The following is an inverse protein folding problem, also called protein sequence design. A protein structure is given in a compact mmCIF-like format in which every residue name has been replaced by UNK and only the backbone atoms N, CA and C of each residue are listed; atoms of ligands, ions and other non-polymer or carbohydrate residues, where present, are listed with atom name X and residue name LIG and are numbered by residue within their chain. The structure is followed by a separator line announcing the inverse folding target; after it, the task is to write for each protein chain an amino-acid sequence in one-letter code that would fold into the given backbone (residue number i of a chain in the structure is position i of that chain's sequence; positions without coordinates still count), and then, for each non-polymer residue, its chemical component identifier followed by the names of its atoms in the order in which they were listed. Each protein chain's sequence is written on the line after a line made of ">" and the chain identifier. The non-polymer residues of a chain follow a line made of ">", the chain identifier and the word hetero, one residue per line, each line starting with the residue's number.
data_IF_939854086900
#
_entry.id   IF_939854086900
#
_cell.length_a   1.000
_cell.length_b   1.000
_cell.length_c   1.000
_cell.angle_alpha   90.00
_cell.angle_beta   90.00
_cell.angle_gamma   90.00
#
_symmetry.space_group_name_H-M   'P 1'
#
loop_
_entity.id
_entity.type
_entity.pdbx_description
1 polymer ?
#
# COMPACT_ATOMS: atom_id res chain seq x y z
N UNK A 1 -60.27 -91.38 5.02
CA UNK A 1 -61.44 -92.68 5.59
C UNK A 1 -61.14 -92.49 6.83
N UNK A 2 -62.35 -92.41 7.67
CA UNK A 2 -62.62 -92.19 9.18
C UNK A 2 -63.29 -93.41 9.53
N UNK A 3 -62.41 -94.75 9.78
CA UNK A 3 -62.46 -95.97 10.28
C UNK A 3 -62.84 -95.51 11.53
N UNK A 4 -63.62 -94.79 11.72
CA UNK A 4 -64.70 -94.67 13.23
C UNK A 4 -65.08 -96.01 13.88
N UNK A 5 -66.20 -96.91 13.53
CA UNK A 5 -66.66 -98.19 13.64
C UNK A 5 -65.53 -99.30 14.01
N UNK A 6 -64.62 -99.89 12.80
CA UNK A 6 -63.50 -100.61 13.03
C UNK A 6 -62.72 -100.17 14.59
N UNK A 7 -62.26 -99.17 14.31
CA UNK A 7 -61.46 -98.12 15.71
C UNK A 7 -62.00 -98.67 17.06
N UNK A 8 -63.71 -98.76 16.85
CA UNK A 8 -64.29 -99.25 18.16
C UNK A 8 -64.55 -100.18 18.37
N UNK A 9 -65.19 -101.12 17.11
CA UNK A 9 -64.79 -102.61 17.42
C UNK A 9 -63.33 -103.56 17.58
N UNK A 10 -61.69 -102.77 17.09
CA UNK A 10 -61.05 -103.00 17.57
C UNK A 10 -60.40 -102.67 19.30
N UNK A 11 -60.81 -101.53 19.73
CA UNK A 11 -61.19 -101.15 21.06
C UNK A 11 -61.38 -101.95 22.18
N UNK A 12 -63.09 -102.55 21.98
CA UNK A 12 -63.88 -103.61 22.53
C UNK A 12 -63.06 -104.73 22.21
N UNK A 13 -62.45 -105.42 21.23
CA UNK A 13 -61.75 -106.61 21.42
C UNK A 13 -60.18 -106.79 21.95
N UNK A 14 -59.80 -105.48 21.62
CA UNK A 14 -58.51 -105.03 22.62
C UNK A 14 -58.56 -105.00 24.24
N UNK A 15 -59.83 -105.42 24.73
CA UNK A 15 -60.43 -105.55 25.88
C UNK A 15 -60.71 -106.93 26.44
N UNK A 16 -60.97 -108.04 25.28
CA UNK A 16 -60.97 -109.60 25.64
C UNK A 16 -60.08 -110.31 25.76
N UNK A 17 -60.20 -111.34 26.89
CA UNK A 17 -59.06 -112.42 27.12
C UNK A 17 -59.44 -113.20 25.93
N UNK A 18 -59.92 -113.62 25.34
CA UNK A 18 -60.26 -114.43 23.85
C UNK A 18 -61.21 -113.79 23.01
N UNK A 19 -61.16 -114.26 21.80
CA UNK A 19 -61.83 -113.52 20.69
C UNK A 19 -62.53 -114.77 19.75
N UNK A 20 -64.14 -114.65 19.57
CA UNK A 20 -64.82 -115.50 19.10
C UNK A 20 -65.16 -115.13 17.58
N UNK A 21 -65.34 -116.30 16.74
CA UNK A 21 -65.48 -116.10 15.16
C UNK A 21 -66.46 -114.69 15.02
N UNK A 22 -67.32 -114.69 16.08
CA UNK A 22 -68.15 -113.39 15.99
C UNK A 22 -67.91 -112.16 15.63
N UNK A 23 -66.46 -112.39 16.74
CA UNK A 23 -65.73 -111.15 17.07
C UNK A 23 -65.22 -110.69 16.15
N UNK A 24 -64.87 -111.65 15.08
CA UNK A 24 -63.98 -111.74 13.94
C UNK A 24 -65.12 -110.71 12.93
N UNK A 25 -66.16 -111.35 12.31
CA UNK A 25 -67.18 -111.24 11.76
C UNK A 25 -67.69 -109.62 11.66
N UNK A 26 -67.74 -109.82 13.06
CA UNK A 26 -68.41 -108.05 13.57
C UNK A 26 -67.78 -107.28 13.08
N UNK A 27 -66.01 -107.36 13.44
CA UNK A 27 -64.89 -106.56 12.96
C UNK A 27 -64.96 -106.36 11.60
N UNK A 28 -65.37 -107.71 10.51
CA UNK A 28 -65.51 -107.47 9.01
C UNK A 28 -66.38 -106.49 8.50
N UNK A 29 -68.07 -107.11 9.17
CA UNK A 29 -69.03 -105.95 9.52
C UNK A 29 -68.84 -104.63 9.04
N UNK A 30 -68.36 -104.18 10.45
CA UNK A 30 -67.86 -102.62 10.54
C UNK A 30 -66.93 -102.08 9.70
N UNK A 31 -65.76 -103.26 9.51
CA UNK A 31 -64.89 -102.08 8.32
C UNK A 31 -65.43 -102.50 6.53
N UNK A 32 -66.60 -103.40 6.61
CA UNK A 32 -67.06 -102.96 5.45
C UNK A 32 -68.51 -101.72 5.36
N UNK A 33 -69.04 -101.88 6.10
CA UNK A 33 -69.87 -100.52 6.96
C UNK A 33 -68.91 -99.28 6.95
N UNK A 34 -67.87 -98.89 7.49
CA UNK A 34 -66.93 -97.99 7.19
C UNK A 34 -66.27 -97.80 5.60
N UNK A 35 -66.01 -98.35 4.86
CA UNK A 35 -65.83 -98.76 3.55
C UNK A 35 -66.93 -98.21 2.97
N UNK A 36 -68.18 -98.61 2.69
CA UNK A 36 -69.63 -98.42 2.63
C UNK A 36 -70.19 -96.17 2.80
N UNK A 37 -69.45 -96.30 3.90
CA UNK A 37 -69.96 -94.98 4.55
C UNK A 37 -68.55 -93.93 4.02
N UNK A 38 -67.71 -94.46 3.80
CA UNK A 38 -66.84 -93.40 3.16
C UNK A 38 -66.21 -93.24 1.76
N UNK A 39 -67.04 -94.41 0.55
CA UNK A 39 -67.46 -94.37 -0.16
C UNK A 39 -68.15 -94.05 -1.23
N UNK A 40 -69.32 -93.89 -0.86
CA UNK A 40 -70.67 -93.89 -1.21
C UNK A 40 -71.29 -94.82 -2.42
N UNK A 41 -70.48 -96.14 -2.36
CA UNK A 41 -71.00 -97.10 -3.32
C UNK A 41 -72.22 -98.47 -2.88
N UNK A 42 -72.91 -98.19 -3.06
CA UNK A 42 -73.72 -99.67 -2.83
C UNK A 42 -73.22 -100.56 -3.40
N UNK A 43 -73.04 -101.84 -2.27
CA UNK A 43 -73.01 -102.78 -2.64
C UNK A 43 -73.94 -103.86 -3.11
N UNK A 44 -73.99 -103.45 -4.88
CA UNK A 44 -74.70 -104.45 -5.49
C UNK A 44 -73.80 -104.82 -6.94
N UNK A 45 -72.69 -104.73 -6.87
CA UNK A 45 -71.89 -105.17 -8.44
C UNK A 45 -70.65 -105.53 -7.50
N UNK A 46 -70.63 -106.21 -7.22
CA UNK A 46 -69.36 -107.51 -7.60
C UNK A 46 -69.50 -108.37 -8.46
N UNK A 47 -68.42 -108.32 -9.38
CA UNK A 47 -68.76 -109.38 -10.97
C UNK A 47 -69.22 -111.31 -10.26
N UNK A 48 -70.29 -111.45 -10.51
CA UNK A 48 -70.59 -112.95 -10.24
C UNK A 48 -69.55 -113.44 -10.64
N UNK A 49 -69.11 -114.47 -9.79
CA UNK A 49 -67.95 -115.45 -10.68
C UNK A 49 -66.37 -115.61 -9.89
N UNK A 50 -65.94 -115.36 -9.37
CA UNK A 50 -65.05 -116.23 -8.69
C UNK A 50 -65.16 -115.85 -7.39
N UNK A 51 -65.59 -116.73 -6.46
CA UNK A 51 -65.71 -116.98 -4.80
C UNK A 51 -64.33 -117.46 -4.67
N UNK A 52 -63.43 -118.22 -4.76
CA UNK A 52 -61.64 -118.44 -4.63
C UNK A 52 -61.04 -117.14 -4.77
N UNK A 53 -61.45 -115.90 -5.45
CA UNK A 53 -60.34 -115.23 -5.78
C UNK A 53 -60.52 -113.94 -4.51
N UNK A 54 -61.53 -114.09 -4.15
CA UNK A 54 -62.30 -113.19 -3.10
C UNK A 54 -61.47 -113.96 -1.29
N UNK A 55 -61.87 -115.03 -1.01
CA UNK A 55 -61.18 -115.71 -0.48
C UNK A 55 -59.76 -115.55 -0.32
N UNK A 56 -59.07 -115.80 -1.18
CA UNK A 56 -57.97 -115.22 -1.14
C UNK A 56 -57.13 -114.45 -0.84
N UNK A 57 -57.70 -113.25 -1.35
CA UNK A 57 -57.58 -111.47 -0.79
C UNK A 57 -57.96 -111.31 0.42
N UNK A 58 -59.03 -112.02 1.32
CA UNK A 58 -59.27 -112.23 2.53
C UNK A 58 -58.76 -112.72 3.61
N UNK A 59 -58.12 -114.28 2.89
CA UNK A 59 -57.00 -114.83 3.60
C UNK A 59 -55.65 -113.97 3.83
N UNK A 60 -55.37 -113.56 2.75
CA UNK A 60 -54.13 -112.37 2.68
C UNK A 60 -53.99 -111.09 3.75
N UNK A 61 -55.51 -110.75 3.34
CA UNK A 61 -55.38 -109.13 4.32
C UNK A 61 -55.66 -109.94 6.20
N UNK A 62 -56.37 -110.74 5.95
CA UNK A 62 -56.44 -111.28 7.81
C UNK A 62 -54.87 -111.66 7.61
N UNK A 63 -54.27 -112.36 7.07
CA UNK A 63 -52.64 -112.63 7.28
C UNK A 63 -51.88 -111.67 7.49
N UNK A 64 -51.95 -110.54 7.19
CA UNK A 64 -51.42 -109.58 7.04
C UNK A 64 -51.67 -108.30 8.56
N UNK A 65 -53.06 -108.43 8.50
CA UNK A 65 -53.35 -107.38 9.73
C UNK A 65 -53.11 -108.51 10.98
N UNK A 66 -52.94 -109.63 11.28
CA UNK A 66 -52.48 -110.92 12.13
C UNK A 66 -51.07 -110.64 12.22
N UNK A 67 -50.32 -110.42 11.29
CA UNK A 67 -48.79 -110.15 11.12
C UNK A 67 -48.59 -108.64 11.72
N UNK A 68 -48.99 -107.36 11.51
CA UNK A 68 -49.55 -106.54 12.06
C UNK A 68 -49.94 -105.92 13.67
N UNK A 69 -50.59 -107.15 13.99
CA UNK A 69 -51.03 -107.14 15.41
C UNK A 69 -50.35 -108.08 16.13
N UNK A 70 -49.19 -108.59 15.72
CA UNK A 70 -48.36 -109.24 16.69
C UNK A 70 -48.15 -110.78 17.52
N UNK A 71 -49.20 -111.08 16.83
CA UNK A 71 -49.75 -112.42 17.25
C UNK A 71 -49.61 -113.70 16.66
N UNK A 72 -48.34 -113.57 15.97
CA UNK A 72 -47.83 -114.90 15.31
C UNK A 72 -46.19 -115.05 15.34
N UNK A 73 -45.30 -116.29 15.72
CA UNK A 73 -44.09 -115.81 15.56
C UNK A 73 -43.33 -115.33 14.80
N UNK A 74 -42.61 -114.68 14.94
CA UNK A 74 -41.24 -113.97 13.59
C UNK A 74 -40.57 -114.98 13.63
N UNK A 75 -40.68 -116.04 12.58
CA UNK A 75 -39.45 -116.88 12.02
C UNK A 75 -38.67 -115.99 11.17
N UNK A 76 -37.35 -115.51 11.60
CA UNK A 76 -36.24 -115.15 10.50
C UNK A 76 -37.11 -113.51 10.19
N UNK A 77 -36.42 -112.32 10.69
CA UNK A 77 -36.18 -111.40 9.87
C UNK A 77 -34.80 -111.52 9.61
N UNK A 78 -34.79 -111.56 8.18
CA UNK A 78 -33.62 -111.76 7.25
C UNK A 78 -32.25 -110.50 8.30
N UNK A 79 -31.30 -111.34 8.95
CA UNK A 79 -29.91 -110.43 8.98
C UNK A 79 -29.57 -109.45 8.12
N UNK A 80 -29.85 -109.22 6.53
CA UNK A 80 -29.48 -108.55 5.82
C UNK A 80 -30.73 -107.04 5.93
N UNK A 81 -32.08 -107.23 6.45
CA UNK A 81 -32.76 -106.30 6.53
C UNK A 81 -32.58 -105.47 7.69
N UNK A 82 -31.52 -106.20 8.76
CA UNK A 82 -31.57 -105.98 9.92
C UNK A 82 -30.01 -104.95 9.44
N UNK A 83 -29.04 -105.41 9.05
CA UNK A 83 -27.37 -105.04 8.46
C UNK A 83 -27.91 -103.61 7.89
N UNK A 84 -29.18 -103.66 6.65
CA UNK A 84 -29.73 -102.45 6.01
C UNK A 84 -29.83 -101.52 6.45
N UNK A 85 -30.68 -101.68 7.37
CA UNK A 85 -31.21 -100.70 8.46
C UNK A 85 -30.29 -99.72 9.22
N UNK A 86 -29.55 -101.16 10.06
CA UNK A 86 -28.03 -100.41 10.65
C UNK A 86 -27.16 -99.83 9.50
N UNK A 87 -27.44 -99.73 8.69
CA UNK A 87 -26.07 -98.84 7.61
C UNK A 87 -26.89 -97.69 7.68
N UNK A 88 -28.18 -97.92 7.27
CA UNK A 88 -29.12 -96.69 6.91
C UNK A 88 -29.28 -95.50 8.07
N UNK A 89 -29.17 -96.20 9.38
CA UNK A 89 -29.13 -95.82 10.89
C UNK A 89 -27.62 -95.06 11.20
N UNK A 90 -26.75 -95.66 10.62
CA UNK A 90 -25.44 -95.40 10.69
C UNK A 90 -24.52 -94.07 9.65
N UNK A 91 -25.91 -94.34 8.48
CA UNK A 91 -25.40 -93.14 7.24
C UNK A 91 -26.38 -91.77 8.01
N UNK A 92 -27.50 -91.53 8.41
CA UNK A 92 -28.34 -90.96 8.88
C UNK A 92 -27.38 -90.15 10.14
N UNK A 93 -26.93 -90.93 11.14
CA UNK A 93 -25.86 -90.44 11.96
C UNK A 93 -24.68 -89.84 11.69
N UNK A 94 -24.02 -90.27 10.71
CA UNK A 94 -22.85 -89.85 10.09
C UNK A 94 -23.16 -88.25 9.24
N UNK A 95 -24.26 -88.13 8.51
CA UNK A 95 -25.27 -87.04 7.53
C UNK A 95 -25.19 -86.21 8.76
N UNK A 96 -26.06 -86.17 10.16
CA UNK A 96 -26.48 -85.55 11.09
C UNK A 96 -24.95 -84.71 11.51
N UNK A 97 -23.78 -85.49 11.75
CA UNK A 97 -22.84 -85.27 12.28
C UNK A 97 -21.91 -84.47 11.01
N UNK A 98 -22.16 -85.02 10.01
CA UNK A 98 -21.16 -83.99 9.03
C UNK A 98 -22.11 -82.76 8.84
N UNK A 99 -23.45 -82.75 8.95
CA UNK A 99 -24.45 -81.23 8.90
C UNK A 99 -24.28 -80.29 10.11
N UNK A 100 -23.54 -81.18 11.44
CA UNK A 100 -23.23 -80.01 12.41
C UNK A 100 -21.58 -79.37 12.40
N UNK A 101 -20.85 -80.16 11.51
CA UNK A 101 -20.00 -79.19 11.17
C UNK A 101 -19.52 -78.80 10.67
N UNK A 102 -20.87 -78.84 9.17
CA UNK A 102 -21.24 -77.85 8.25
C UNK A 102 -21.61 -76.86 9.47
N UNK A 103 -22.64 -77.10 10.00
CA UNK A 103 -23.41 -75.82 10.95
C UNK A 103 -22.62 -74.60 11.65
N UNK A 104 -21.39 -75.63 12.29
CA UNK A 104 -20.30 -74.89 12.41
C UNK A 104 -19.16 -74.39 11.69
N UNK A 105 -18.88 -75.23 10.94
CA UNK A 105 -18.56 -74.10 9.83
C UNK A 105 -18.30 -73.14 9.17
N UNK A 106 -20.36 -72.70 9.35
CA UNK A 106 -21.04 -71.77 8.68
C UNK A 106 -20.99 -70.71 9.56
N UNK A 107 -20.77 -70.76 11.11
CA UNK A 107 -21.28 -69.73 12.09
C UNK A 107 -19.67 -69.62 11.86
N UNK A 108 -18.73 -70.42 12.07
CA UNK A 108 -17.66 -69.80 11.71
C UNK A 108 -16.77 -68.68 10.50
N UNK A 109 -17.49 -69.16 9.22
CA UNK A 109 -17.53 -68.17 7.99
C UNK A 109 -17.80 -67.28 8.24
N UNK A 110 -19.19 -67.24 9.01
CA UNK A 110 -20.51 -65.91 9.57
C UNK A 110 -19.54 -64.57 10.10
N UNK A 111 -18.44 -65.15 11.28
CA UNK A 111 -17.85 -64.34 12.17
C UNK A 111 -17.04 -64.19 11.68
N UNK A 112 -15.75 -64.64 10.43
CA UNK A 112 -14.90 -64.19 9.79
C UNK A 112 -15.91 -63.35 8.50
N UNK A 113 -17.06 -63.24 8.51
CA UNK A 113 -17.31 -62.40 6.86
C UNK A 113 -17.54 -61.04 8.01
N UNK A 114 -18.40 -61.26 9.51
CA UNK A 114 -18.65 -59.93 9.87
C UNK A 114 -17.28 -59.24 10.35
N UNK A 115 -16.16 -60.28 10.61
CA UNK A 115 -14.34 -59.30 11.03
C UNK A 115 -14.34 -58.64 9.58
N UNK A 116 -14.50 -59.28 8.22
CA UNK A 116 -13.94 -58.63 7.27
C UNK A 116 -14.58 -57.64 6.80
N UNK A 117 -16.06 -57.28 7.23
CA UNK A 117 -16.86 -56.33 6.94
C UNK A 117 -16.01 -55.31 7.82
N UNK A 118 -15.92 -55.64 8.91
CA UNK A 118 -15.58 -54.80 9.88
C UNK A 118 -14.05 -53.65 9.64
N UNK A 119 -13.70 -54.72 8.96
CA UNK A 119 -12.03 -54.19 8.61
C UNK A 119 -12.23 -53.37 6.82
N UNK A 120 -12.93 -53.91 6.41
CA UNK A 120 -13.60 -53.38 5.04
C UNK A 120 -14.30 -51.80 5.20
N UNK A 121 -14.95 -51.67 6.35
CA UNK A 121 -15.50 -50.56 7.18
C UNK A 121 -14.03 -49.41 7.73
N UNK A 122 -13.23 -50.27 8.69
CA UNK A 122 -11.82 -49.83 9.14
C UNK A 122 -11.12 -49.53 8.22
N UNK A 123 -11.12 -49.88 6.99
CA UNK A 123 -10.32 -49.60 5.54
C UNK A 123 -10.90 -48.11 5.09
N UNK A 124 -11.83 -48.16 5.00
CA UNK A 124 -12.51 -46.72 4.42
C UNK A 124 -12.70 -45.61 5.06
N UNK A 125 -12.85 -45.77 6.58
CA UNK A 125 -12.68 -44.60 7.27
C UNK A 125 -10.90 -43.91 6.93
N UNK A 126 -10.38 -45.20 7.12
CA UNK A 126 -8.80 -45.07 7.03
C UNK A 126 -8.18 -44.15 5.74
N UNK A 127 -8.57 -44.18 4.79
CA UNK A 127 -8.91 -43.91 2.98
C UNK A 127 -9.36 -42.75 3.49
N UNK A 128 -10.36 -42.57 3.81
CA UNK A 128 -11.34 -40.89 3.83
C UNK A 128 -10.47 -40.12 4.94
N UNK A 129 -9.74 -40.36 5.96
CA UNK A 129 -8.90 -39.60 6.67
C UNK A 129 -7.56 -39.43 5.26
N UNK A 130 -7.27 -40.62 5.33
CA UNK A 130 -5.83 -40.18 4.04
C UNK A 130 -6.60 -38.79 3.19
N UNK A 131 -7.21 -39.53 2.39
CA UNK A 131 -7.71 -38.16 1.48
C UNK A 131 -7.62 -36.55 2.28
N UNK A 132 -8.52 -36.81 3.13
CA UNK A 132 -8.49 -35.16 4.38
C UNK A 132 -7.03 -34.93 4.56
N UNK A 133 -6.03 -35.71 5.14
CA UNK A 133 -4.86 -35.30 5.33
C UNK A 133 -4.16 -35.32 3.81
N UNK A 134 -4.39 -35.75 2.72
CA UNK A 134 -3.89 -35.25 1.51
C UNK A 134 -4.25 -33.59 1.32
N UNK A 135 -5.89 -33.69 1.37
CA UNK A 135 -5.88 -31.66 1.39
C UNK A 135 -5.38 -31.10 1.61
N UNK A 136 -5.41 -31.32 3.04
CA UNK A 136 -5.08 -30.35 4.22
C UNK A 136 -3.11 -29.98 4.25
N UNK A 137 -2.55 -30.93 3.67
CA UNK A 137 -0.98 -31.11 3.14
C UNK A 137 -1.09 -29.96 1.93
N UNK A 138 -1.98 -30.12 1.12
CA UNK A 138 -2.06 -29.44 -0.14
C UNK A 138 -2.54 -27.77 0.25
N UNK A 139 -3.27 -27.76 1.01
CA UNK A 139 -3.44 -26.38 1.51
C UNK A 139 -2.24 -26.07 2.20
N UNK A 140 -1.50 -26.52 2.97
CA UNK A 140 -0.65 -25.92 3.61
C UNK A 140 0.80 -25.29 2.61
N UNK A 141 0.75 -26.23 1.32
CA UNK A 141 1.68 -26.32 0.48
C UNK A 141 1.47 -24.56 -0.17
N UNK A 142 0.00 -24.89 -0.54
CA UNK A 142 -0.59 -23.65 -1.59
C UNK A 142 -0.22 -22.13 -0.31
N UNK A 143 -0.41 -22.79 0.82
CA UNK A 143 -0.42 -21.43 1.90
C UNK A 143 1.34 -20.63 1.72
N UNK A 144 2.38 -21.94 2.01
CA UNK A 144 3.63 -21.75 1.80
C UNK A 144 4.13 -21.09 0.70
N UNK A 145 3.81 -21.60 -0.47
CA UNK A 145 3.94 -20.32 -1.55
C UNK A 145 3.26 -19.16 -1.69
N UNK A 146 2.53 -19.24 -1.38
CA UNK A 146 2.01 -17.50 -1.40
C UNK A 146 2.82 -16.85 -0.06
N UNK A 147 3.61 -17.53 1.13
CA UNK A 147 4.10 -16.58 1.87
C UNK A 147 5.44 -16.61 1.10
N UNK A 148 6.73 -17.69 0.35
CA UNK A 148 7.52 -17.79 0.06
C UNK A 148 7.41 -16.52 -1.54
N UNK A 149 6.42 -16.57 -2.25
CA UNK A 149 6.60 -15.66 -3.64
C UNK A 149 5.81 -14.49 -3.80
N UNK A 150 4.65 -14.17 -2.85
CA UNK A 150 4.23 -13.14 -2.55
C UNK A 150 4.24 -11.94 -1.31
N UNK A 151 4.57 -12.67 -0.44
CA UNK A 151 4.63 -11.76 0.95
C UNK A 151 6.31 -11.82 1.46
N UNK A 152 6.84 -12.93 1.22
CA UNK A 152 8.26 -12.50 1.85
C UNK A 152 8.95 -11.54 1.07
N UNK A 153 8.96 -11.73 -0.33
CA UNK A 153 9.24 -10.96 -1.14
C UNK A 153 9.19 -9.06 -1.19
N UNK A 154 7.88 -9.44 -1.37
CA UNK A 154 7.22 -7.84 -0.68
C UNK A 154 7.84 -7.28 0.48
N UNK A 155 7.56 -8.17 1.58
CA UNK A 155 8.01 -7.38 3.06
C UNK A 155 9.13 -6.94 2.66
N UNK A 156 10.54 -7.67 1.87
CA UNK A 156 11.49 -7.98 1.45
C UNK A 156 11.95 -6.16 1.16
N UNK A 157 11.25 -6.32 -0.39
CA UNK A 157 11.64 -4.93 -0.85
C UNK A 157 10.82 -3.68 0.02
N UNK A 158 10.22 -3.86 0.64
CA UNK A 158 9.30 -3.21 1.28
C UNK A 158 10.50 -2.47 2.55
N UNK A 159 11.11 -3.24 3.09
CA UNK A 159 12.34 -2.86 4.03
C UNK A 159 13.36 -2.70 3.22
N UNK A 160 13.79 -3.18 2.32
CA UNK A 160 15.01 -2.08 1.56
C UNK A 160 14.36 -0.62 1.37
N UNK A 161 13.14 -0.60 0.51
CA UNK A 161 12.58 0.66 0.16
C UNK A 161 13.00 1.45 1.34
N UNK A 162 12.46 1.49 3.12
CA UNK A 162 12.62 2.12 3.79
C UNK A 162 13.77 2.40 4.44
N UNK A 163 14.87 1.20 4.54
CA UNK A 163 16.46 1.33 4.45
C UNK A 163 16.59 2.64 3.64
N UNK A 164 16.91 2.15 2.55
CA UNK A 164 16.78 3.38 1.23
C UNK A 164 16.59 4.91 1.51
N UNK A 165 15.03 5.07 2.14
CA UNK A 165 14.07 6.32 2.46
C UNK A 165 15.24 6.83 4.13
N UNK A 166 15.30 5.58 4.58
CA UNK A 166 16.01 6.59 5.76
C UNK A 166 17.36 6.82 5.44
N UNK A 167 18.23 6.11 4.55
CA UNK A 167 19.68 6.50 4.75
C UNK A 167 19.51 7.74 3.69
N UNK A 168 18.54 7.96 2.77
CA UNK A 168 18.26 9.48 2.19
C UNK A 168 18.41 10.42 3.16
N UNK A 169 16.96 10.22 4.32
CA UNK A 169 16.48 11.38 5.12
C UNK A 169 17.67 11.36 6.15
N UNK A 170 18.75 10.49 6.51
CA UNK A 170 19.98 10.61 7.33
C UNK A 170 20.85 11.69 6.50
N UNK A 171 21.07 11.49 5.28
CA UNK A 171 22.17 12.41 4.54
C UNK A 171 21.37 13.68 4.57
N UNK A 172 20.65 13.81 4.45
CA UNK A 172 19.74 15.03 4.49
C UNK A 172 19.90 16.16 5.52
N UNK A 173 19.21 14.85 6.90
CA UNK A 173 20.14 16.04 8.10
C UNK A 173 21.15 15.79 8.25
N UNK A 174 22.47 15.33 7.57
CA UNK A 174 23.41 15.52 7.99
C UNK A 174 24.40 16.96 7.47
N UNK A 175 23.49 17.29 6.11
CA UNK A 175 23.71 18.14 5.73
C UNK A 175 23.45 19.40 5.66
N UNK A 176 21.89 19.53 6.56
CA UNK A 176 21.26 20.56 7.55
C UNK A 176 21.98 20.41 8.51
N UNK A 177 22.72 19.91 9.45
CA UNK A 177 23.02 20.00 10.58
C UNK A 177 24.61 20.41 10.13
N UNK A 178 25.58 20.12 9.10
CA UNK A 178 26.63 20.95 8.76
C UNK A 178 26.74 22.65 8.60
N UNK A 179 24.96 22.50 7.63
CA UNK A 179 25.03 24.07 7.36
C UNK A 179 24.62 25.01 8.34
N UNK A 180 24.18 24.56 10.04
CA UNK A 180 23.91 24.76 10.61
C UNK A 180 24.83 25.18 11.71
N UNK A 181 26.26 24.35 11.94
CA UNK A 181 26.87 24.52 12.63
C UNK A 181 28.20 25.56 11.77
N UNK A 182 27.96 25.30 10.43
CA UNK A 182 28.54 26.89 9.74
C UNK A 182 27.88 28.04 9.73
N UNK A 183 26.75 28.21 9.90
CA UNK A 183 26.01 29.53 10.22
C UNK A 183 26.42 29.71 11.88
N UNK A 184 26.22 28.80 12.70
CA UNK A 184 26.76 29.25 13.68
C UNK A 184 28.11 30.00 14.22
N UNK A 185 29.36 29.21 13.29
CA UNK A 185 30.80 29.66 13.26
C UNK A 185 30.78 30.97 12.35
N UNK A 186 29.98 31.18 11.63
CA UNK A 186 30.19 32.36 10.41
C UNK A 186 29.56 33.38 12.01
N UNK A 187 28.01 33.34 12.91
CA UNK A 187 27.77 33.84 13.35
C UNK A 187 28.51 34.56 14.58
N UNK A 188 28.96 33.63 15.18
CA UNK A 188 30.60 33.87 16.15
C UNK A 188 31.84 34.29 15.78
N UNK A 189 31.72 34.11 14.15
CA UNK A 189 32.97 35.69 13.49
C UNK A 189 32.27 37.11 13.91
N UNK A 190 31.40 36.93 13.04
CA UNK A 190 30.70 38.42 13.22
C UNK A 190 30.51 39.00 14.54
N UNK A 191 30.19 37.98 15.77
CA UNK A 191 30.03 38.54 17.02
C UNK A 191 31.14 39.30 17.33
N UNK A 192 32.10 38.56 17.26
CA UNK A 192 33.83 38.93 17.76
C UNK A 192 33.98 40.54 16.69
N UNK A 193 33.87 40.22 15.45
CA UNK A 193 33.85 41.24 14.63
C UNK A 193 33.23 42.91 15.10
N UNK A 194 31.96 42.28 15.48
CA UNK A 194 30.80 43.45 16.16
C UNK A 194 31.78 44.19 17.40
N UNK A 195 32.28 42.76 18.37
CA UNK A 195 32.83 43.50 19.90
C UNK A 195 34.44 44.18 19.58
N UNK A 196 35.23 43.93 18.14
CA UNK A 196 36.39 44.33 17.80
C UNK A 196 36.24 45.94 17.48
N UNK A 197 34.88 46.14 16.48
CA UNK A 197 34.43 47.45 16.26
C UNK A 197 33.74 47.90 17.40
N UNK A 198 32.91 47.93 18.22
CA UNK A 198 32.41 48.49 19.80
C UNK A 198 34.33 48.52 20.31
N UNK A 199 34.96 47.97 20.38
CA UNK A 199 36.65 48.74 21.15
C UNK A 199 36.65 49.75 20.31
N UNK A 200 36.90 49.51 18.99
CA UNK A 200 37.63 50.40 18.16
C UNK A 200 36.79 52.23 18.17
N UNK A 201 35.69 51.91 18.28
CA UNK A 201 34.45 52.65 18.34
C UNK A 201 34.86 53.46 19.70
N UNK A 202 34.60 52.73 20.85
CA UNK A 202 35.01 53.68 22.52
C UNK A 202 36.41 54.07 22.60
N UNK A 203 37.16 53.67 21.66
CA UNK A 203 38.71 54.52 21.56
C UNK A 203 38.65 55.66 20.44
N UNK A 204 38.06 55.69 19.40
CA UNK A 204 37.56 56.63 18.72
C UNK A 204 36.83 57.69 19.45
N UNK A 205 35.82 57.61 19.97
CA UNK A 205 35.09 58.79 20.81
C UNK A 205 36.15 58.82 22.25
N UNK A 206 36.77 58.31 22.65
CA UNK A 206 38.02 59.09 23.83
C UNK A 206 38.88 59.70 22.77
N UNK A 207 39.82 59.52 21.40
CA UNK A 207 40.55 60.67 20.93
C UNK A 207 39.22 61.55 20.13
N UNK A 208 37.98 61.82 20.45
CA UNK A 208 37.33 62.67 19.80
C UNK A 208 36.95 63.72 20.89
N UNK A 209 37.20 63.06 22.80
CA UNK A 209 36.77 63.78 23.43
C UNK A 209 38.15 64.71 23.60
N UNK A 210 39.17 64.23 23.39
CA UNK A 210 40.59 64.74 24.21
C UNK A 210 40.87 65.85 22.73
N UNK A 211 40.15 65.64 21.51
CA UNK A 211 40.76 67.05 20.40
C UNK A 211 39.44 67.88 20.78
N UNK A 212 38.26 67.29 21.38
CA UNK A 212 37.51 68.69 21.77
C UNK A 212 38.00 69.37 22.75
N UNK A 213 38.23 68.66 24.05
CA UNK A 213 39.58 69.37 24.80
C UNK A 213 40.57 70.62 24.48
N UNK A 214 41.40 69.73 23.30
CA UNK A 214 42.47 70.54 22.91
C UNK A 214 41.74 71.65 21.95
N UNK A 215 40.89 71.79 21.29
CA UNK A 215 40.04 72.91 20.43
C UNK A 215 39.53 73.85 21.71
N UNK A 216 39.25 73.48 23.00
CA UNK A 216 38.54 74.83 23.67
C UNK A 216 39.60 75.41 24.35
N UNK A 217 40.87 75.02 25.03
CA UNK A 217 41.83 75.27 24.72
C UNK A 217 42.77 76.30 23.82
N UNK A 218 42.75 76.34 22.52
CA UNK A 218 43.03 76.86 21.67
C UNK A 218 42.26 77.79 21.53
N UNK A 219 40.87 77.71 21.64
CA UNK A 219 39.66 79.03 21.59
C UNK A 219 40.26 80.18 22.71
N UNK A 220 40.21 79.65 23.83
CA UNK A 220 40.53 80.59 24.65
C UNK A 220 41.97 81.29 24.83
N UNK A 221 43.20 80.57 24.09
CA UNK A 221 44.42 81.05 24.38
C UNK A 221 44.25 82.34 23.33
N UNK A 222 43.30 81.79 21.96
CA UNK A 222 42.90 82.76 20.86
C UNK A 222 42.39 84.16 21.91
N UNK A 223 41.52 83.67 22.18
CA UNK A 223 40.45 85.05 23.42
C UNK A 223 41.51 85.84 24.10
N UNK A 224 42.48 85.55 24.49
CA UNK A 224 43.64 85.68 25.22
C UNK A 224 44.54 86.74 24.42
N UNK A 225 45.16 86.14 23.00
CA UNK A 225 45.46 86.80 22.71
C UNK A 225 44.82 87.93 22.00
N UNK A 226 44.00 88.17 21.45
CA UNK A 226 42.99 88.91 21.11
C UNK A 226 42.86 90.45 22.15
N UNK A 227 42.76 89.68 23.37
CA UNK A 227 42.53 90.83 24.05
C UNK A 227 43.71 91.42 24.80
N UNK A 228 44.73 90.96 24.64
CA UNK A 228 46.26 91.46 25.00
C UNK A 228 46.59 92.22 23.72
N UNK A 229 45.91 91.84 22.28
CA UNK A 229 46.42 92.89 21.02
C UNK A 229 45.55 94.49 21.11
N UNK A 230 43.95 94.04 21.29
CA UNK A 230 42.99 95.18 22.05
C UNK A 230 44.16 96.26 22.67
N UNK A 231 44.17 95.52 24.05
CA UNK A 231 45.36 96.66 25.15
C UNK A 231 46.95 97.10 24.52
N UNK A 232 47.24 95.96 23.18
CA UNK A 232 48.31 97.02 22.95
C UNK A 232 47.89 98.04 21.66
N UNK A 233 46.67 98.02 20.79
CA UNK A 233 46.08 98.64 20.33
C UNK A 233 45.76 100.04 20.75
N UNK A 234 45.19 100.16 21.93
CA UNK A 234 44.84 101.30 22.96
C UNK A 234 45.69 101.70 23.42
N UNK A 235 46.78 101.09 23.73
CA UNK A 235 48.28 102.10 24.45
C UNK A 235 48.83 102.86 23.30
N UNK A 236 49.18 101.94 22.24
CA UNK A 236 48.93 102.77 20.86
C UNK A 236 48.41 103.55 20.49
N UNK A 237 47.10 103.92 20.51
CA UNK A 237 46.63 105.08 20.60
C UNK A 237 46.45 105.99 20.92
N UNK A 238 46.56 105.61 23.21
CA UNK A 238 46.72 106.75 23.72
C UNK A 238 48.56 107.36 23.44
N UNK A 239 49.30 106.87 22.89
CA UNK A 239 50.56 107.04 22.85
C UNK A 239 50.92 108.15 21.39
N UNK A 240 49.84 107.79 20.18
CA UNK A 240 49.99 108.91 19.22
C UNK A 240 48.77 110.03 19.52
N UNK A 241 47.99 109.50 20.32
CA UNK A 241 47.33 110.81 20.96
C UNK A 241 48.36 112.16 21.64
N UNK A 242 49.13 111.26 22.32
CA UNK A 242 50.00 112.27 23.17
C UNK A 242 51.46 112.59 22.44
N UNK A 243 51.49 111.86 21.50
CA UNK A 243 52.45 112.14 20.64
C UNK A 243 51.95 113.63 19.69
N UNK A 244 50.56 113.46 19.11
CA UNK A 244 50.42 114.64 18.63
C UNK A 244 50.28 115.77 19.50
N UNK A 245 49.80 115.40 20.21
CA UNK A 245 50.01 116.79 21.34
C UNK A 245 51.05 118.01 21.65
N UNK A 246 52.25 116.64 22.19
CA UNK A 246 53.89 117.32 21.88
C UNK A 246 53.98 117.92 20.51
N UNK A 247 53.64 117.61 19.39
CA UNK A 247 54.05 118.10 18.07
C UNK A 247 53.41 119.13 18.08
N UNK A 248 51.93 119.56 18.36
CA UNK A 248 51.63 120.89 18.25
C UNK A 248 52.07 121.94 19.65
N UNK A 249 52.45 121.07 20.62
CA UNK A 249 53.07 122.24 21.39
C UNK A 249 54.68 122.40 20.80
N UNK A 250 55.11 121.44 19.92
CA UNK A 250 56.69 122.13 19.58
C UNK A 250 56.69 123.12 18.16
N UNK A 251 55.03 122.91 17.32
CA UNK A 251 55.09 123.69 15.98
C UNK A 251 54.32 125.20 17.05
N UNK A 252 53.89 125.47 17.95
CA UNK A 252 53.43 126.48 18.86
C UNK A 252 55.06 127.12 19.30
N UNK A 253 55.94 126.16 20.12
CA UNK A 253 57.12 126.72 20.53
C UNK A 253 58.11 127.37 19.21
N UNK A 254 58.00 126.39 18.13
CA UNK A 254 58.65 126.67 16.53
C UNK A 254 58.98 128.04 15.87
N UNK A 255 57.11 128.01 16.35
CA UNK A 255 56.50 129.68 16.03
C UNK A 255 57.14 130.67 16.33
N UNK A 256 57.56 130.56 18.08
CA UNK A 256 58.02 131.80 18.70
C UNK A 256 59.83 131.64 18.87
N UNK A 257 60.40 130.24 18.02
CA UNK A 257 61.67 130.18 18.12
C UNK A 257 62.03 130.76 16.60
N UNK A 258 61.40 131.12 15.78
CA UNK A 258 62.15 131.42 14.32
C UNK A 258 63.04 133.14 14.57
N UNK A 259 63.12 133.02 15.89
CA UNK A 259 64.42 134.18 15.97
C UNK A 259 65.63 133.21 17.18
N UNK A 260 66.59 132.72 15.88
CA UNK A 260 67.84 131.90 16.60
C UNK A 260 67.10 130.85 16.66
N UNK A 261 68.10 129.34 16.41
CA UNK A 261 69.45 129.05 17.10
C UNK A 261 69.67 128.07 16.65
N UNK A 262 70.92 127.87 16.31
CA UNK A 262 72.34 127.08 15.73
C UNK A 262 72.45 125.38 16.37
N UNK A 263 72.17 125.61 17.66
CA UNK A 263 72.08 124.60 18.55
C UNK A 263 71.41 123.41 18.73
N UNK A 264 70.13 123.78 18.22
CA UNK A 264 68.90 122.88 17.81
C UNK A 264 69.04 121.95 16.45
N UNK A 265 69.59 122.79 16.02
CA UNK A 265 70.41 121.18 14.53
C UNK A 265 71.13 120.41 14.98
N UNK A 266 72.44 120.68 16.41
CA UNK A 266 73.05 119.72 16.72
C UNK A 266 72.67 118.55 17.21
N UNK A 267 71.02 118.61 18.18
CA UNK A 267 70.48 118.16 18.83
C UNK A 267 69.55 117.63 18.00
N UNK A 268 69.23 117.94 16.85
CA UNK A 268 68.29 117.32 15.47
C UNK A 268 68.98 116.38 15.37
N UNK A 269 70.46 116.51 14.75
CA UNK A 269 71.07 115.47 14.06
C UNK A 269 71.45 114.23 15.12
N UNK A 270 71.90 114.61 16.38
CA UNK A 270 72.24 113.47 17.13
C UNK A 270 71.10 112.73 17.82
N UNK A 271 69.68 113.24 18.00
CA UNK A 271 68.62 112.81 17.48
C UNK A 271 68.27 111.57 16.43
N UNK A 272 68.37 112.13 15.06
CA UNK A 272 68.29 111.71 13.94
C UNK A 272 69.45 110.33 13.89
N UNK A 273 70.05 110.15 14.36
CA UNK A 273 71.63 109.31 14.47
C UNK A 273 71.15 108.16 15.58
N UNK A 274 70.62 108.69 17.25
CA UNK A 274 69.78 107.59 17.88
C UNK A 274 68.40 106.67 16.87
N UNK A 275 67.54 108.09 16.09
CA UNK A 275 66.48 107.50 15.08
C UNK A 275 66.46 106.50 14.45
N UNK A 276 67.69 106.25 13.38
CA UNK A 276 68.28 105.66 12.65
C UNK A 276 68.79 104.17 12.94
N UNK A 277 69.97 104.42 14.50
CA UNK A 277 69.64 102.88 15.28
C UNK A 277 68.70 102.37 15.51
N UNK A 278 67.93 103.06 16.15
CA UNK A 278 66.28 102.51 16.58
C UNK A 278 65.55 102.01 15.34
N UNK A 279 65.72 102.38 14.10
CA UNK A 279 65.04 102.16 13.05
C UNK A 279 65.90 101.25 12.33
N UNK A 280 66.94 100.90 12.68
CA UNK A 280 68.04 99.71 12.08
C UNK A 280 67.72 98.38 13.18
N UNK A 281 67.31 98.69 14.36
CA UNK A 281 67.08 97.54 15.35
C UNK A 281 65.31 97.31 14.74
N UNK A 282 64.53 98.02 14.97
CA UNK A 282 63.11 97.69 14.24
C UNK A 282 63.89 96.59 12.92
N UNK A 283 64.10 97.55 11.99
CA UNK A 283 64.48 96.72 10.73
C UNK A 283 64.96 95.55 10.46
N UNK A 284 65.78 95.16 11.85
CA UNK A 284 66.46 93.75 11.52
C UNK A 284 65.18 93.47 12.44
N UNK A 285 64.83 93.78 13.62
CA UNK A 285 63.56 92.79 13.93
C UNK A 285 62.03 91.90 13.20
N UNK A 286 62.10 93.50 12.19
CA UNK A 286 61.48 92.69 11.03
C UNK A 286 61.85 91.99 9.64
N UNK A 287 63.52 92.13 9.53
CA UNK A 287 64.01 90.69 8.38
C UNK A 287 63.71 89.87 9.14
N UNK A 288 64.02 89.81 10.70
CA UNK A 288 64.12 88.34 11.36
C UNK A 288 62.54 87.73 11.27
N UNK A 289 61.69 88.55 11.63
CA UNK A 289 60.50 88.53 11.45
C UNK A 289 59.38 88.11 10.13
N UNK A 290 59.65 88.07 9.15
CA UNK A 290 59.73 88.58 7.71
C UNK A 290 60.80 86.56 7.44
N UNK A 291 61.87 86.13 7.86
CA UNK A 291 62.58 85.31 8.15
C UNK A 291 61.81 84.05 8.11
N UNK A 292 61.13 84.35 9.63
CA UNK A 292 60.27 83.02 10.47
C UNK A 292 59.00 82.79 9.40
N UNK A 293 58.86 84.21 9.16
CA UNK A 293 57.44 84.10 8.10
C UNK A 293 57.66 83.37 6.82
N UNK A 294 58.46 83.74 6.07
CA UNK A 294 58.88 82.86 4.99
C UNK A 294 59.17 81.52 5.36
N UNK A 295 60.03 80.92 6.17
CA UNK A 295 60.60 79.48 6.91
C UNK A 295 58.73 78.80 7.45
N UNK A 296 57.99 79.52 7.78
CA UNK A 296 56.61 79.13 8.41
C UNK A 296 55.89 78.96 7.13
N UNK A 297 55.65 79.55 5.97
CA UNK A 297 55.07 79.68 4.45
C UNK A 297 55.40 78.26 3.90
N UNK A 298 56.85 78.11 3.73
CA UNK A 298 57.97 77.07 3.56
C UNK A 298 57.55 75.50 3.95
N UNK A 299 56.76 75.33 5.23
CA UNK A 299 56.57 74.12 6.12
C UNK A 299 55.40 74.09 5.45
N UNK A 300 54.29 75.16 5.19
CA UNK A 300 53.43 75.15 4.86
C UNK A 300 53.11 75.09 3.82
N UNK A 301 53.59 75.09 2.72
CA UNK A 301 53.42 74.59 1.26
C UNK A 301 54.19 73.46 1.25
N UNK A 302 54.99 73.17 2.22
CA UNK A 302 55.34 71.52 1.84
C UNK A 302 54.29 70.64 2.67
N UNK A 303 53.64 71.33 3.58
CA UNK A 303 52.39 70.16 3.94
C UNK A 303 51.20 70.39 3.25
N UNK A 304 50.62 71.51 2.47
CA UNK A 304 50.02 71.19 1.08
C UNK A 304 50.27 70.48 -0.06
N UNK A 305 51.57 70.67 -0.17
CA UNK A 305 52.01 69.59 -1.33
C UNK A 305 51.75 67.79 -0.81
N UNK A 306 52.01 67.66 0.50
CA UNK A 306 51.95 66.56 0.91
C UNK A 306 50.35 66.20 0.72
N UNK A 307 49.93 67.28 1.20
CA UNK A 307 48.05 66.69 1.46
C UNK A 307 48.10 66.46 0.12
N UNK A 308 48.16 67.41 -0.89
CA UNK A 308 47.67 67.21 -2.45
C UNK A 308 47.82 66.16 -3.11
N UNK A 309 49.30 65.45 -3.18
CA UNK A 309 49.95 63.94 -3.31
C UNK A 309 49.02 63.04 -2.31
N UNK A 310 48.70 63.20 -1.48
CA UNK A 310 47.63 62.05 -0.54
C UNK A 310 46.06 62.42 -1.18
N UNK A 311 45.87 63.77 -1.66
CA UNK A 311 44.40 63.64 -2.33
C UNK A 311 44.52 63.02 -3.64
N UNK A 312 45.71 63.26 -4.18
CA UNK A 312 45.50 62.70 -5.87
C UNK A 312 45.65 61.14 -5.65
N UNK A 313 46.38 60.64 -4.57
CA UNK A 313 46.53 59.18 -4.72
C UNK A 313 45.28 58.70 -4.04
N UNK A 314 44.09 59.22 -3.33
CA UNK A 314 43.19 58.76 -2.83
C UNK A 314 41.74 59.00 -4.01
N UNK A 315 42.09 59.96 -4.96
CA UNK A 315 41.49 60.35 -6.29
C UNK A 315 41.73 59.13 -7.14
N UNK A 316 43.03 58.26 -7.33
CA UNK A 316 43.17 57.63 -8.08
C UNK A 316 42.97 56.35 -8.03
N UNK A 317 42.64 56.02 -6.60
CA UNK A 317 42.55 54.58 -6.10
C UNK A 317 40.76 54.63 -6.20
N UNK A 318 40.79 55.84 -5.81
CA UNK A 318 38.52 56.10 -5.75
C UNK A 318 38.60 56.02 -7.44
N UNK A 319 39.22 56.28 -8.46
CA UNK A 319 38.58 56.22 -9.75
C UNK A 319 39.17 54.61 -10.29
N UNK A 320 40.39 53.82 -9.95
CA UNK A 320 40.32 52.69 -10.19
C UNK A 320 39.52 51.71 -9.64
N UNK A 321 38.81 52.01 -8.28
CA UNK A 321 37.67 51.31 -7.81
C UNK A 321 36.43 51.25 -8.50
N UNK A 322 36.05 52.81 -8.85
CA UNK A 322 34.94 52.49 -9.45
C UNK A 322 35.00 51.91 -10.71
N UNK A 323 35.88 51.96 -11.74
CA UNK A 323 36.29 51.38 -12.70
C UNK A 323 35.78 49.49 -12.81
N UNK A 324 36.37 49.24 -11.38
CA UNK A 324 36.24 47.78 -10.95
C UNK A 324 34.81 47.54 -10.70
N UNK A 325 33.78 48.42 -10.04
CA UNK A 325 32.41 48.54 -9.56
C UNK A 325 31.74 48.77 -10.98
N UNK A 326 31.86 49.51 -12.08
CA UNK A 326 31.46 49.31 -13.49
C UNK A 326 31.98 48.43 -13.88
N UNK A 327 32.17 47.86 -14.51
CA UNK A 327 32.62 46.61 -14.85
C UNK A 327 32.04 45.36 -14.33
N UNK A 328 32.04 45.35 -12.90
CA UNK A 328 31.25 44.05 -12.00
C UNK A 328 29.60 44.39 -12.37
N UNK A 329 29.44 45.48 -12.40
CA UNK A 329 28.30 46.63 -12.92
C UNK A 329 27.51 46.02 -14.44
N UNK A 330 28.25 45.82 -15.29
CA UNK A 330 28.65 45.54 -16.75
C UNK A 330 27.93 43.95 -16.89
N UNK A 331 28.87 43.68 -16.06
CA UNK A 331 28.91 41.84 -15.86
C UNK A 331 28.01 41.39 -15.45
N UNK A 332 27.06 41.96 -14.15
CA UNK A 332 25.93 41.91 -13.56
C UNK A 332 24.68 42.01 -14.60
N UNK A 333 24.64 43.10 -15.45
CA UNK A 333 23.25 43.61 -16.59
C UNK A 333 23.39 42.52 -17.49
N UNK A 334 24.77 42.22 -18.04
CA UNK A 334 24.37 41.11 -18.90
C UNK A 334 24.01 40.11 -18.60
N UNK A 335 24.09 39.06 -17.09
CA UNK A 335 23.99 38.37 -16.83
C UNK A 335 22.20 38.07 -16.48
N UNK A 336 21.80 39.41 -15.94
CA UNK A 336 20.51 39.75 -16.19
C UNK A 336 19.93 39.60 -17.05
N UNK A 337 20.38 39.93 -18.38
CA UNK A 337 20.03 40.15 -19.95
C UNK A 337 19.61 38.83 -20.29
N UNK A 338 20.84 38.05 -19.80
CA UNK A 338 20.63 36.64 -20.30
C UNK A 338 19.72 35.65 -19.59
N UNK A 339 19.65 36.00 -18.18
CA UNK A 339 18.75 35.10 -17.42
C UNK A 339 16.83 35.50 -17.78
N UNK A 340 16.72 36.64 -18.29
CA UNK A 340 15.28 37.53 -18.93
C UNK A 340 15.08 36.72 -20.60
N UNK A 341 16.27 36.39 -20.92
CA UNK A 341 16.18 35.36 -22.73
C UNK A 341 16.01 34.30 -22.10
N UNK A 342 16.51 33.90 -21.26
CA UNK A 342 16.16 32.21 -21.28
C UNK A 342 15.47 32.37 -20.42
N UNK A 343 14.61 32.98 -19.52
CA UNK A 343 13.17 33.20 -19.36
C UNK A 343 11.88 32.81 -20.64
N UNK A 344 12.14 33.98 -20.95
CA UNK A 344 11.20 34.41 -22.33
C UNK A 344 11.22 33.06 -22.82
N UNK A 345 12.27 32.39 -23.10
CA UNK A 345 12.56 31.20 -23.79
C UNK A 345 11.78 29.88 -23.39
N UNK A 346 12.07 29.78 -22.33
CA UNK A 346 11.00 28.58 -20.82
C UNK A 346 9.42 29.11 -21.53
N UNK A 347 9.84 30.18 -21.68
CA UNK A 347 7.85 30.69 -21.41
C UNK A 347 7.43 30.47 -22.74
N UNK A 348 8.14 30.45 -23.95
CA UNK A 348 7.45 30.30 -25.32
C UNK A 348 7.29 28.93 -25.42
N UNK A 349 8.47 27.91 -24.80
CA UNK A 349 8.14 26.75 -24.75
C UNK A 349 7.50 26.27 -24.15
N UNK A 350 7.27 26.44 -23.21
CA UNK A 350 5.70 25.82 -22.14
C UNK A 350 4.83 26.32 -22.34
N UNK A 351 4.50 27.50 -23.50
CA UNK A 351 3.47 27.87 -24.13
C UNK A 351 3.12 26.92 -25.76
N UNK A 352 3.87 26.47 -26.42
CA UNK A 352 4.23 25.33 -27.20
C UNK A 352 3.72 24.60 -26.81
N UNK A 353 4.10 24.01 -25.48
CA UNK A 353 4.07 22.33 -25.28
C UNK A 353 2.41 22.43 -24.81
N UNK A 354 1.86 23.40 -24.19
CA UNK A 354 0.92 23.39 -23.91
C UNK A 354 -0.33 23.23 -25.23
N UNK A 355 0.34 24.03 -25.82
CA UNK A 355 -0.67 23.70 -27.42
C UNK A 355 -0.51 22.57 -27.75
N UNK A 356 0.86 22.08 -28.26
CA UNK A 356 1.08 20.36 -28.38
C UNK A 356 0.04 19.76 -27.78
N UNK A 357 -0.20 19.54 -26.65
CA UNK A 357 -0.97 19.04 -25.43
C UNK A 357 -2.29 18.83 -25.84
N UNK A 358 -3.33 20.23 -26.23
CA UNK A 358 -4.27 20.68 -25.87
C UNK A 358 -4.67 20.22 -27.62
N UNK A 359 -3.34 20.32 -28.23
CA UNK A 359 -3.92 19.36 -29.74
C UNK A 359 -4.11 17.73 -29.81
N UNK A 360 -3.14 17.64 -28.89
CA UNK A 360 -3.10 15.85 -28.37
C UNK A 360 -4.47 15.02 -27.63
N UNK A 361 -5.00 16.25 -26.72
CA UNK A 361 -5.98 16.08 -26.18
C UNK A 361 -7.50 16.20 -27.53
N UNK A 362 -7.30 17.02 -28.17
CA UNK A 362 -8.57 16.96 -29.22
C UNK A 362 -8.61 16.14 -30.39
N UNK A 363 -7.72 15.73 -30.55
CA UNK A 363 -6.78 14.94 -31.64
C UNK A 363 -7.83 13.21 -30.44
N UNK A 364 -7.12 13.33 -29.31
CA UNK A 364 -7.64 11.76 -28.75
C UNK A 364 -9.24 11.79 -28.60
N UNK A 365 -9.68 13.15 -28.24
CA UNK A 365 -10.83 12.96 -28.07
C UNK A 365 -12.26 12.65 -28.62
N UNK A 366 -11.17 13.55 -30.11
CA UNK A 366 -11.96 13.22 -31.90
C UNK A 366 -11.55 11.25 -32.16
N UNK A 367 -10.70 10.77 -31.96
CA UNK A 367 -10.26 9.42 -32.59
C UNK A 367 -11.09 8.49 -31.68
N UNK A 368 -11.64 8.97 -30.28
CA UNK A 368 -11.76 8.17 -29.25
C UNK A 368 -13.57 8.16 -29.53
N UNK A 369 -14.17 9.10 -29.28
CA UNK A 369 -15.73 9.72 -29.41
C UNK A 369 -15.68 8.99 -30.53
N UNK A 370 -15.56 9.08 -31.97
CA UNK A 370 -16.27 8.57 -33.40
C UNK A 370 -16.01 7.01 -32.79
N UNK A 371 -15.07 6.68 -32.47
CA UNK A 371 -14.24 5.02 -32.29
C UNK A 371 -15.97 4.45 -31.10
N UNK A 372 -16.18 4.99 -30.30
CA UNK A 372 -17.18 5.05 -29.26
C UNK A 372 -18.63 5.06 -30.05
N UNK A 373 -18.72 6.15 -30.77
CA UNK A 373 -20.13 6.26 -31.15
C UNK A 373 -20.34 4.81 -32.26
N UNK A 374 -19.08 4.62 -32.75
CA UNK A 374 -19.57 3.87 -34.20
C UNK A 374 -19.52 2.50 -33.61
N UNK A 375 -19.02 1.96 -32.88
CA UNK A 375 -19.35 0.68 -32.10
C UNK A 375 -20.05 0.61 -31.12
N UNK A 376 -20.85 1.32 -30.15
CA UNK A 376 -22.28 1.54 -29.65
C UNK A 376 -23.08 1.35 -30.55
N UNK A 377 -23.07 2.07 -31.96
CA UNK A 377 -24.32 2.03 -33.14
C UNK A 377 -23.82 0.41 -33.25
N UNK A 378 -22.97 0.28 -33.78
CA UNK A 378 -23.18 -1.32 -34.15
C UNK A 378 -23.75 -2.22 -33.36
N UNK A 379 -22.92 -2.40 -31.69
CA UNK A 379 -23.73 -3.12 -30.97
C UNK A 379 -25.04 -3.00 -30.96
N UNK A 380 -25.39 -1.54 -30.61
CA UNK A 380 -26.73 -2.00 -30.38
C UNK A 380 -27.91 -1.78 -31.93
N UNK A 381 -27.26 -1.66 -32.58
CA UNK A 381 -27.98 -2.59 -34.23
C UNK A 381 -27.99 -3.58 -33.80
N UNK A 382 -26.84 -4.71 -33.76
CA UNK A 382 -26.63 -6.29 -33.69
C UNK A 382 -28.23 -6.48 -33.08
N UNK A 383 -28.11 -5.96 -31.23
CA UNK A 383 -28.97 -6.41 -30.20
C UNK A 383 -30.53 -5.79 -30.75
N UNK A 384 -31.04 -4.98 -31.50
CA UNK A 384 -31.89 -4.76 -31.93
C UNK A 384 -32.61 -5.92 -32.98
N UNK A 385 -31.39 -6.53 -34.09
CA UNK A 385 -31.38 -7.15 -34.74
C UNK A 385 -31.79 -9.11 -34.10
N UNK A 386 -31.39 -9.29 -33.19
CA UNK A 386 -31.39 -10.04 -32.14
C UNK A 386 -32.65 -10.30 -31.38
N UNK A 387 -32.94 -8.99 -30.99
CA UNK A 387 -34.13 -9.16 -29.98
C UNK A 387 -35.91 -9.12 -31.00
N UNK A 388 -35.36 -8.44 -32.55
CA UNK A 388 -36.20 -8.96 -33.74
C UNK A 388 -36.34 -10.55 -34.08
N UNK A 389 -35.15 -10.60 -34.14
CA UNK A 389 -35.38 -12.44 -34.74
C UNK A 389 -35.76 -12.88 -33.20
N UNK A 390 -35.86 -12.98 -31.89
CA UNK A 390 -36.17 -13.89 -30.92
C UNK A 390 -37.58 -13.02 -31.00
N UNK A 391 -38.13 -12.48 -31.13
CA UNK A 391 -39.42 -12.01 -31.18
C UNK A 391 -40.23 -12.42 -31.98
N UNK A 392 -40.02 -12.74 -33.31
CA UNK A 392 -40.30 -13.73 -34.52
C UNK A 392 -40.15 -14.98 -34.51
N UNK A 393 -39.38 -15.16 -33.60
CA UNK A 393 -39.13 -17.27 -32.75
C UNK A 393 -39.89 -17.33 -32.63
N UNK A 394 -40.48 -16.13 -31.41
CA UNK A 394 -41.28 -16.74 -30.26
C UNK A 394 -42.47 -16.51 -31.07
N UNK A 395 -42.98 -15.64 -31.80
CA UNK A 395 -44.06 -15.40 -32.65
C UNK A 395 -44.71 -17.11 -33.38
N UNK A 396 -43.57 -17.60 -34.38
CA UNK A 396 -43.30 -18.91 -34.65
C UNK A 396 -43.87 -19.87 -34.10
N UNK A 397 -42.99 -19.79 -32.77
CA UNK A 397 -43.46 -20.70 -31.69
C UNK A 397 -44.79 -21.13 -31.16
N UNK A 398 -45.11 -19.70 -30.85
CA UNK A 398 -46.66 -19.67 -30.56
C UNK A 398 -47.72 -20.10 -31.75
N UNK A 399 -47.07 -19.73 -33.21
CA UNK A 399 -48.16 -20.33 -34.31
C UNK A 399 -48.39 -22.10 -34.49
N UNK A 400 -46.74 -22.30 -33.88
CA UNK A 400 -46.22 -24.12 -34.09
C UNK A 400 -46.56 -24.67 -32.98
N UNK A 401 -47.54 -23.95 -31.68
CA UNK A 401 -47.38 -24.99 -30.51
C UNK A 401 -48.76 -26.08 -30.97
N UNK A 402 -48.48 -26.97 -30.76
CA UNK A 402 -49.65 -28.21 -31.41
C UNK A 402 -49.78 -28.88 -32.40
N UNK A 403 -48.49 -28.73 -33.37
CA UNK A 403 -48.29 -29.18 -34.83
C UNK A 403 -47.32 -29.64 -35.25
N UNK A 404 -46.60 -29.77 -33.93
CA UNK A 404 -44.93 -30.11 -33.83
C UNK A 404 -44.41 -31.30 -33.32
N UNK A 405 -43.81 -32.26 -33.74
CA UNK A 405 -42.51 -33.13 -33.37
C UNK A 405 -42.01 -32.95 -32.44
N UNK A 406 -41.34 -33.51 -31.59
CA UNK A 406 -40.78 -33.41 -30.07
C UNK A 406 -39.34 -33.37 -30.23
N UNK A 407 -38.74 -33.68 -31.64
CA UNK A 407 -37.41 -33.11 -32.34
C UNK A 407 -37.43 -31.63 -33.17
N UNK A 408 -38.34 -31.16 -33.32
CA UNK A 408 -38.80 -29.72 -33.60
C UNK A 408 -38.49 -28.81 -32.68
N UNK A 409 -38.76 -29.29 -31.25
CA UNK A 409 -39.35 -28.43 -30.12
C UNK A 409 -38.51 -27.86 -29.33
N UNK A 410 -37.20 -29.31 -29.48
CA UNK A 410 -35.89 -29.18 -29.07
C UNK A 410 -34.97 -28.66 -29.84
N UNK A 411 -34.89 -28.40 -31.02
CA UNK A 411 -34.06 -27.66 -31.94
C UNK A 411 -34.47 -25.85 -31.18
N UNK A 412 -35.85 -25.60 -31.76
CA UNK A 412 -36.18 -24.50 -31.15
C UNK A 412 -35.87 -23.99 -29.69
N UNK A 413 -35.84 -24.71 -28.75
CA UNK A 413 -35.65 -24.38 -27.45
C UNK A 413 -34.00 -23.74 -27.46
N UNK A 414 -33.48 -24.49 -28.21
CA UNK A 414 -31.80 -24.39 -28.68
C UNK A 414 -31.36 -23.34 -29.23
N UNK A 415 -31.91 -22.93 -30.43
CA UNK A 415 -32.11 -21.71 -30.74
C UNK A 415 -32.60 -20.38 -29.73
N UNK A 416 -33.41 -20.39 -29.14
CA UNK A 416 -34.01 -19.54 -27.88
C UNK A 416 -33.07 -19.46 -26.61
N UNK A 417 -32.45 -20.87 -26.49
CA UNK A 417 -31.07 -20.25 -25.76
C UNK A 417 -29.86 -19.53 -25.92
N UNK A 418 -29.73 -20.22 -27.40
CA UNK A 418 -28.71 -19.77 -28.21
C UNK A 418 -29.02 -18.39 -28.34
N UNK A 419 -30.24 -17.91 -28.17
CA UNK A 419 -30.38 -16.27 -28.15
C UNK A 419 -30.04 -15.28 -27.02
N UNK A 420 -30.35 -15.86 -25.84
CA UNK A 420 -30.46 -15.62 -25.25
C UNK A 420 -29.50 -15.30 -24.53
N UNK A 421 -28.09 -16.42 -24.16
CA UNK A 421 -26.92 -16.37 -24.26
C UNK A 421 -25.95 -15.40 -24.97
N UNK A 422 -26.28 -15.44 -26.11
CA UNK A 422 -25.97 -14.12 -27.14
C UNK A 422 -26.42 -12.38 -26.53
N UNK A 423 -27.58 -12.34 -26.71
CA UNK A 423 -27.44 -11.49 -25.85
C UNK A 423 -27.31 -10.83 -25.02
N UNK A 424 -27.38 -11.79 -23.86
CA UNK A 424 -26.45 -11.66 -22.58
C UNK A 424 -24.84 -11.20 -22.39
N UNK A 425 -24.80 -11.79 -23.37
CA UNK A 425 -23.22 -11.44 -23.99
C UNK A 425 -23.03 -10.16 -24.30
N UNK A 426 -23.73 -9.77 -25.27
CA UNK A 426 -23.56 -8.41 -25.51
C UNK A 426 -23.68 -7.50 -24.78
N UNK A 427 -24.75 -7.63 -24.33
CA UNK A 427 -25.21 -6.88 -23.04
C UNK A 427 -24.43 -6.84 -21.96
N UNK A 428 -23.47 -8.05 -21.62
CA UNK A 428 -22.43 -7.68 -20.33
C UNK A 428 -20.75 -7.12 -20.88
N UNK A 429 -20.90 -7.35 -22.59
CA UNK A 429 -19.75 -6.69 -23.21
C UNK A 429 -20.33 -5.14 -23.41
N UNK A 430 -21.48 -4.61 -23.69
CA UNK A 430 -21.57 -3.34 -23.21
C UNK A 430 -21.82 -2.53 -21.98
N UNK A 431 -21.92 -3.07 -21.06
CA UNK A 431 -21.96 -2.97 -19.33
C UNK A 431 -20.26 -2.56 -19.24
N UNK A 432 -19.22 -3.65 -19.48
CA UNK A 432 -18.04 -3.52 -19.57
C UNK A 432 -17.37 -1.99 -19.89
N UNK A 433 -17.72 -2.46 -21.28
CA UNK A 433 -17.14 -1.22 -22.29
C UNK A 433 -18.00 0.63 -22.01
N UNK A 434 -19.34 0.45 -21.32
CA UNK A 434 -19.58 1.83 -20.67
C UNK A 434 -18.84 2.29 -19.26
N UNK A 435 -18.30 0.97 -18.73
CA UNK A 435 -17.65 1.17 -17.29
C UNK A 435 -16.22 1.87 -18.23
N UNK A 436 -15.79 1.32 -18.72
CA UNK A 436 -14.24 1.64 -19.34
C UNK A 436 -14.47 2.97 -20.18
N UNK A 437 -15.40 3.62 -20.75
CA UNK A 437 -15.61 4.90 -21.01
C UNK A 437 -15.45 5.44 -20.19
N UNK A 438 -16.48 5.95 -18.72
CA UNK A 438 -16.79 6.63 -17.93
C UNK A 438 -14.88 6.63 -17.40
N UNK A 439 -14.04 5.64 -17.03
CA UNK A 439 -13.06 5.87 -16.19
C UNK A 439 -11.97 6.66 -17.32
N UNK A 440 -12.35 6.62 -18.71
CA UNK A 440 -11.18 6.99 -19.20
C UNK A 440 -11.70 8.96 -19.48
N UNK A 441 -13.19 8.67 -19.61
CA UNK A 441 -13.39 10.22 -19.21
C UNK A 441 -13.38 11.21 -18.56
N UNK A 442 -13.46 10.58 -17.07
CA UNK A 442 -12.82 11.23 -15.87
C UNK A 442 -11.29 11.18 -15.66
N UNK A 443 -10.41 10.41 -16.24
CA UNK A 443 -8.85 10.75 -16.10
C UNK A 443 -8.89 12.16 -16.89
N UNK A 444 -9.55 12.14 -18.08
CA UNK A 444 -9.85 13.22 -19.10
C UNK A 444 -9.89 14.43 -18.19
N UNK A 445 -11.15 14.65 -17.93
CA UNK A 445 -12.30 15.77 -16.85
C UNK A 445 -11.32 16.49 -15.64
N UNK A 446 -10.38 15.73 -15.31
CA UNK A 446 -9.83 16.07 -14.35
C UNK A 446 -8.27 16.69 -14.19
N UNK A 447 -8.04 16.82 -16.52
CA UNK A 447 -6.18 17.26 -16.52
C UNK A 447 -5.76 16.67 -16.39
N UNK A 448 -5.62 15.49 -15.88
CA UNK A 448 -4.47 14.49 -16.05
C UNK A 448 -3.44 14.32 -14.92
N UNK A 449 -3.99 15.15 -14.00
CA UNK A 449 -3.28 15.30 -12.65
C UNK A 449 -2.68 14.00 -11.94
N UNK A 450 -3.71 13.08 -11.90
CA UNK A 450 -3.93 11.80 -11.42
C UNK A 450 -2.92 10.58 -11.56
N UNK A 451 -1.91 10.89 -12.92
CA UNK A 451 -1.25 9.72 -12.50
C UNK A 451 0.58 10.18 -12.33
#
# INVERSE_FOLDING_TARGET
>A
MRFSRVATTIKAMEQKQSLTLNDALNLFQDLCEDIRDDQNVTADRLPCGDEDEAVTRLAWMCRTILRMAGQLPVESIDQDRLSRLKKVEDDVTRASERLKEIAEGLEVLKERAGQLRQTEADLSRALEKDKQLKEECRRLEDSIREYEELKLPGLSGRKEQLSREAGVLQKAYDKLRDSCNQQEEDNRKRQDAIQEEKIRFAEMKNVFQELKEQKEKLEEEVRKLEDQYQELKNRLQNTDASRRGLVEQIESLEQSLSRTDIESLRQLYEERTKEVEAREQEQKKLEDGIRQQEEALDRLKKTMEEKSKRTQEMVWDAEAEEKKARTSLELLENRMKEAQTRRQELMSQAVQKEKEAGQLEEWFRGMEADSYRERLRSSQGRLQTLKTARDCLEDDLRRLQGLTRSDTEESLRGYQKYFRDAMEKIERELDQYQKSYLIVSTIFENGGNGL
#
